data_IF_541375415226
#
_entry.id   IF_541375415226
#
_cell.length_a   1.000
_cell.length_b   1.000
_cell.length_c   1.000
_cell.angle_alpha   90.00
_cell.angle_beta   90.00
_cell.angle_gamma   90.00
#
_symmetry.space_group_name_H-M   'P 1'
#
loop_
_entity.id
_entity.type
_entity.pdbx_description
1 polymer ?
#
# COMPACT_ATOMS: atom_id res chain seq x y z
N UNK A 1 -11.11 14.83 -15.70
CA UNK A 1 -11.21 13.55 -16.04
C UNK A 1 -9.60 13.02 -15.88
N UNK A 2 -9.53 11.82 -15.55
CA UNK A 2 -7.82 11.12 -15.73
C UNK A 2 -7.79 10.48 -17.09
N UNK A 3 -6.86 11.12 -17.38
CA UNK A 3 -6.57 10.42 -19.06
C UNK A 3 -5.10 9.60 -19.02
N UNK A 4 -4.23 9.89 -18.14
CA UNK A 4 -2.64 9.52 -18.53
C UNK A 4 -2.16 9.17 -16.88
N UNK A 5 -1.72 7.42 -16.83
CA UNK A 5 -1.04 7.45 -15.76
C UNK A 5 0.54 7.66 -16.22
N UNK A 6 1.29 8.10 -14.59
CA UNK A 6 2.47 9.03 -15.38
C UNK A 6 3.16 8.21 -14.44
N UNK A 7 4.64 7.92 -13.95
CA UNK A 7 5.51 7.20 -13.11
C UNK A 7 5.66 8.00 -12.46
N UNK A 8 5.77 8.08 -10.98
CA UNK A 8 5.79 9.44 -9.40
C UNK A 8 7.35 9.61 -9.72
N UNK A 9 7.25 10.85 -9.63
CA UNK A 9 8.58 11.52 -9.66
C UNK A 9 8.05 12.61 -8.86
N UNK A 10 9.75 12.93 -7.85
CA UNK A 10 9.99 14.17 -7.28
C UNK A 10 11.20 15.15 -8.07
N UNK A 11 10.71 16.38 -7.43
CA UNK A 11 11.92 17.04 -8.11
C UNK A 11 13.07 16.90 -7.59
N UNK A 12 14.30 17.64 -7.89
CA UNK A 12 15.74 17.35 -8.05
C UNK A 12 16.03 17.40 -6.64
N UNK A 13 15.42 18.66 -5.60
CA UNK A 13 15.55 18.42 -4.57
C UNK A 13 14.55 17.04 -3.40
N UNK A 14 14.09 16.67 -4.03
CA UNK A 14 13.01 15.62 -3.39
C UNK A 14 12.20 16.22 -2.32
N UNK A 15 12.07 17.41 -2.30
CA UNK A 15 10.91 18.13 -1.14
C UNK A 15 8.98 18.30 -2.37
N UNK A 16 9.44 18.39 -3.37
CA UNK A 16 7.89 18.28 -3.91
C UNK A 16 7.93 17.72 -5.33
N UNK A 17 6.62 17.18 -5.63
CA UNK A 17 6.67 16.90 -6.97
C UNK A 17 7.06 17.64 -7.70
N UNK A 18 7.79 16.82 -9.20
CA UNK A 18 8.19 17.32 -10.80
C UNK A 18 6.40 17.24 -11.15
N UNK A 19 6.63 18.17 -12.00
CA UNK A 19 5.44 18.10 -13.10
C UNK A 19 5.06 17.00 -13.24
N UNK A 20 3.96 17.09 -13.39
CA UNK A 20 3.01 15.56 -13.74
C UNK A 20 3.20 16.00 -15.60
N UNK A 21 3.12 16.69 -16.16
CA UNK A 21 3.33 17.23 -17.39
C UNK A 21 5.04 16.03 -17.59
N UNK A 22 6.02 16.26 -17.13
CA UNK A 22 6.98 16.09 -16.99
C UNK A 22 7.34 14.78 -16.56
N UNK A 23 6.40 13.77 -15.99
CA UNK A 23 6.53 12.81 -15.29
C UNK A 23 6.61 11.68 -17.23
N UNK A 24 7.45 10.51 -16.86
CA UNK A 24 7.28 9.62 -17.68
C UNK A 24 5.87 9.04 -17.90
N UNK A 25 4.97 8.89 -19.19
CA UNK A 25 3.80 8.04 -18.88
C UNK A 25 3.57 6.84 -19.48
N UNK A 26 3.06 6.24 -18.67
CA UNK A 26 2.99 4.71 -18.36
C UNK A 26 1.79 4.16 -19.70
N UNK A 27 0.58 5.15 -19.48
CA UNK A 27 -0.12 4.27 -19.94
C UNK A 27 -1.18 5.66 -20.71
N UNK A 28 -2.08 5.70 -21.87
CA UNK A 28 -2.88 6.45 -21.66
C UNK A 28 -4.04 5.92 -21.44
N UNK A 29 -5.00 6.38 -21.33
CA UNK A 29 -6.28 5.15 -20.61
C UNK A 29 -7.30 6.24 -21.16
N UNK A 30 -8.39 5.27 -21.15
CA UNK A 30 -9.54 6.28 -21.56
C UNK A 30 -10.40 6.93 -20.34
N UNK A 31 -10.84 8.56 -20.36
CA UNK A 31 -10.92 9.15 -19.19
C UNK A 31 -11.92 8.79 -18.24
N UNK A 32 -11.80 9.23 -17.00
CA UNK A 32 -12.72 8.54 -15.87
C UNK A 32 -12.33 9.38 -15.25
N UNK A 33 -13.50 9.16 -13.99
CA UNK A 33 -13.35 9.74 -12.51
C UNK A 33 -12.64 8.85 -11.68
N UNK A 34 -12.23 7.78 -12.05
CA UNK A 34 -11.64 6.73 -11.03
C UNK A 34 -10.05 6.83 -11.23
N UNK A 35 -10.03 6.85 -9.82
CA UNK A 35 -8.65 7.83 -9.28
C UNK A 35 -7.56 6.29 -9.04
N UNK A 36 -8.44 5.03 -9.22
CA UNK A 36 -7.64 3.34 -8.85
C UNK A 36 -6.68 3.59 -7.34
N UNK A 37 -6.88 4.47 -6.12
CA UNK A 37 -6.58 4.48 -5.03
C UNK A 37 -6.23 3.22 -4.02
N UNK A 38 -7.33 2.69 -4.21
CA UNK A 38 -7.96 1.30 -3.29
C UNK A 38 -7.32 -0.12 -4.82
N UNK A 39 -6.20 0.49 -5.75
CA UNK A 39 -6.50 -0.83 -6.28
C UNK A 39 -4.75 -0.51 -6.85
N UNK A 40 -4.40 -1.75 -6.82
CA UNK A 40 -3.04 -2.34 -7.94
C UNK A 40 -3.07 -2.20 -9.28
N UNK A 41 -2.66 -1.63 -9.72
CA UNK A 41 -2.75 -1.74 -11.40
C UNK A 41 -1.31 -2.68 -12.03
N UNK A 42 -1.62 -3.16 -12.84
CA UNK A 42 -0.74 -4.19 -13.94
C UNK A 42 -0.17 -3.36 -15.41
N UNK A 43 0.32 -2.92 -15.64
CA UNK A 43 0.81 -2.42 -16.97
C UNK A 43 2.31 -2.73 -17.61
N UNK A 44 1.83 -3.57 -18.64
CA UNK A 44 2.98 -4.14 -19.22
C UNK A 44 3.75 -5.01 -18.58
N UNK A 45 2.99 -5.77 -17.82
CA UNK A 45 3.53 -7.10 -16.78
C UNK A 45 4.11 -6.36 -15.93
N UNK A 46 4.43 -5.11 -15.35
CA UNK A 46 4.60 -4.64 -14.25
C UNK A 46 3.42 -4.16 -13.40
N UNK A 47 3.64 -3.78 -11.85
CA UNK A 47 2.76 -3.89 -10.99
C UNK A 47 2.93 -2.35 -10.52
N UNK A 48 2.05 -1.64 -10.32
CA UNK A 48 1.87 -0.13 -10.01
C UNK A 48 0.97 0.04 -8.72
N UNK A 49 1.17 0.75 -7.92
CA UNK A 49 0.05 1.59 -6.99
C UNK A 49 0.45 2.74 -7.04
N UNK A 50 -1.36 3.54 -6.82
CA UNK A 50 -1.40 5.04 -6.97
C UNK A 50 -1.15 5.71 -6.27
N UNK A 51 -0.23 6.85 -6.03
CA UNK A 51 0.16 7.51 -4.93
C UNK A 51 -0.26 8.91 -4.58
N UNK A 52 -0.78 9.65 -6.22
CA UNK A 52 -0.66 10.79 -6.42
C UNK A 52 -1.96 10.93 -7.72
N UNK A 53 -2.35 12.34 -7.46
CA UNK A 53 -3.43 12.36 -8.79
C UNK A 53 -3.56 13.95 -8.51
N UNK A 54 -3.29 14.47 -10.00
CA UNK A 54 -3.50 15.75 -10.19
C UNK A 54 -3.98 16.42 -11.64
N UNK A 55 -4.75 17.08 -12.01
CA UNK A 55 -5.53 17.14 -12.96
C UNK A 55 -6.39 16.04 -13.89
N UNK A 56 -5.37 15.52 -15.57
CA UNK A 56 -6.06 14.50 -15.88
C UNK A 56 -4.76 13.42 -15.86
N UNK A 57 -3.52 13.45 -14.39
CA UNK A 57 -2.95 12.72 -14.87
C UNK A 57 -3.08 11.62 -12.95
N UNK A 58 -2.68 10.04 -12.92
CA UNK A 58 -2.47 9.57 -11.58
C UNK A 58 -1.11 9.16 -11.76
N UNK A 59 -0.49 9.78 -10.95
CA UNK A 59 0.93 9.38 -10.37
C UNK A 59 1.06 8.06 -9.69
N UNK A 60 1.57 6.99 -10.29
CA UNK A 60 2.05 5.97 -10.06
C UNK A 60 3.40 5.20 -9.31
N UNK A 61 3.37 4.28 -8.28
CA UNK A 61 4.82 3.97 -8.09
C UNK A 61 4.95 2.42 -8.03
N UNK A 62 5.94 1.94 -8.98
CA UNK A 62 6.00 0.31 -8.77
C UNK A 62 6.39 -0.03 -7.79
N UNK A 63 5.64 -1.40 -7.93
CA UNK A 63 5.13 -2.72 -6.70
C UNK A 63 6.27 -3.57 -6.88
N UNK A 64 6.47 -4.37 -5.63
CA UNK A 64 6.43 -5.80 -5.96
C UNK A 64 5.81 -6.63 -5.02
N UNK A 65 4.89 -7.65 -5.26
CA UNK A 65 3.96 -8.32 -4.62
C UNK A 65 4.55 -9.62 -4.57
N UNK A 66 4.20 -10.06 -3.17
CA UNK A 66 5.11 -12.25 -2.99
C UNK A 66 3.40 -12.86 -3.63
N UNK A 67 3.99 -13.37 -4.03
CA UNK A 67 3.12 -14.34 -5.36
C UNK A 67 3.08 -15.72 -4.54
N UNK A 68 3.97 -15.89 -3.37
CA UNK A 68 3.84 -16.89 -2.87
C UNK A 68 3.78 -16.71 -0.69
N UNK A 69 3.34 -15.82 -0.95
CA UNK A 69 3.29 -15.44 0.57
C UNK A 69 3.11 -15.92 1.99
N UNK A 70 3.83 -15.71 3.35
CA UNK A 70 3.70 -16.83 3.98
C UNK A 70 2.31 -16.72 4.80
N UNK A 71 2.54 -17.85 5.49
CA UNK A 71 1.06 -17.95 6.13
C UNK A 71 0.80 -16.90 7.06
N UNK A 72 1.83 -17.05 7.88
CA UNK A 72 1.79 -15.62 9.05
C UNK A 72 3.41 -14.90 8.99
N UNK A 73 2.87 -13.79 9.00
CA UNK A 73 4.26 -12.60 9.22
C UNK A 73 3.96 -11.81 10.40
N UNK A 74 5.35 -11.88 11.17
CA UNK A 74 5.37 -11.35 12.79
C UNK A 74 6.04 -9.97 12.27
N UNK A 75 5.30 -9.13 13.06
CA UNK A 75 6.06 -7.51 13.10
C UNK A 75 6.05 -6.72 14.19
N UNK A 76 6.87 -6.10 13.98
CA UNK A 76 6.99 -5.09 16.26
C UNK A 76 6.96 -3.78 15.06
N UNK A 77 5.75 -3.04 16.09
CA UNK A 77 5.09 -1.54 16.37
C UNK A 77 4.35 -1.62 15.30
N UNK A 78 4.13 -2.53 14.26
CA UNK A 78 2.93 -2.57 12.91
C UNK A 78 2.79 -3.85 12.75
N UNK A 79 1.82 -3.26 11.48
CA UNK A 79 1.13 -4.53 10.63
C UNK A 79 2.06 -4.78 9.21
N UNK A 80 2.66 -6.02 8.95
CA UNK A 80 2.95 -6.45 7.73
C UNK A 80 2.09 -7.07 6.71
N UNK A 81 1.78 -6.39 5.78
CA UNK A 81 1.20 -7.33 4.53
C UNK A 81 2.01 -8.38 4.31
N UNK A 82 1.46 -9.55 4.28
CA UNK A 82 2.38 -11.06 3.88
C UNK A 82 2.67 -10.97 2.27
N UNK A 83 1.10 -10.16 1.31
CA UNK A 83 0.96 -10.10 0.20
C UNK A 83 2.18 -9.34 -0.25
N UNK A 84 1.68 -7.50 0.16
CA UNK A 84 3.24 -6.72 -0.87
C UNK A 84 3.96 -6.25 -0.26
N UNK A 85 3.80 -6.79 1.33
CA UNK A 85 5.43 -6.29 2.44
C UNK A 85 5.31 -5.02 3.00
N UNK A 86 4.52 -4.77 2.78
CA UNK A 86 4.34 -3.40 3.21
C UNK A 86 3.78 -3.05 4.56
N UNK A 87 4.59 -2.43 5.35
CA UNK A 87 3.81 -1.77 6.77
C UNK A 87 2.94 -0.83 7.16
N UNK A 88 2.18 -1.01 8.22
CA UNK A 88 1.27 0.18 9.02
C UNK A 88 1.60 0.30 9.93
N UNK A 89 2.27 1.36 10.63
CA UNK A 89 2.47 1.76 11.76
C UNK A 89 1.77 2.23 13.08
N UNK A 90 0.25 2.29 12.04
CA UNK A 90 -0.45 3.58 12.96
C UNK A 90 -1.50 2.49 13.40
N UNK A 91 -0.79 1.92 14.62
CA UNK A 91 -1.60 1.12 15.11
C UNK A 91 -2.91 1.78 15.66
N UNK A 92 -3.18 2.94 16.03
CA UNK A 92 -3.96 3.43 17.17
C UNK A 92 -5.03 3.53 16.73
N UNK A 93 -5.44 3.08 15.01
CA UNK A 93 -6.85 2.78 14.31
C UNK A 93 -7.02 0.94 14.00
N UNK A 94 -6.77 0.60 14.73
CA UNK A 94 -7.57 -0.46 15.41
C UNK A 94 -8.52 -0.28 16.34
N UNK A 95 -9.30 -1.18 15.97
CA UNK A 95 -10.87 -1.09 17.21
C UNK A 95 -10.11 -2.06 18.14
N UNK A 96 -9.57 -3.02 18.10
CA UNK A 96 -9.18 -3.83 19.14
C UNK A 96 -7.77 -4.59 18.70
N UNK A 97 -7.47 -5.78 19.37
CA UNK A 97 -6.05 -6.59 19.32
C UNK A 97 -6.44 -7.61 18.62
N UNK A 98 -7.05 -8.09 18.01
CA UNK A 98 -7.26 -8.68 17.05
C UNK A 98 -9.17 -8.35 16.34
N UNK A 99 -8.36 -8.33 15.13
CA UNK A 99 -9.37 -8.70 13.91
C UNK A 99 -9.18 -9.06 12.54
N UNK A 100 -10.07 -8.11 11.43
CA UNK A 100 -9.49 -8.10 10.03
C UNK A 100 -9.38 -6.15 9.85
N UNK A 101 -8.73 -6.57 8.57
CA UNK A 101 -8.36 -4.68 8.63
C UNK A 101 -7.90 -5.02 6.72
N UNK A 102 -8.18 -3.81 6.34
CA UNK A 102 -7.24 -3.82 4.80
C UNK A 102 -5.96 -3.43 4.85
N UNK A 103 -5.09 -3.49 3.46
CA UNK A 103 -3.58 -3.45 4.24
C UNK A 103 -3.78 -1.95 3.25
N UNK A 104 -3.46 -0.97 3.76
CA UNK A 104 -3.53 0.26 3.39
C UNK A 104 -2.41 0.40 2.06
N UNK A 105 -1.90 -0.49 1.76
CA UNK A 105 -0.49 0.05 0.47
C UNK A 105 -1.60 -0.96 -0.90
N UNK A 106 -1.83 -1.99 -0.16
CA UNK A 106 -2.66 -2.50 -1.85
C UNK A 106 -4.30 -3.22 -1.52
N UNK A 107 -4.62 -2.84 -0.85
CA UNK A 107 -5.80 -2.92 -0.25
C UNK A 107 -6.45 -4.57 -0.24
N UNK A 108 -5.67 -5.25 0.21
CA UNK A 108 -5.56 -6.97 0.70
C UNK A 108 -6.47 -7.35 1.65
N UNK A 109 -7.19 -7.80 2.56
CA UNK A 109 -7.71 -8.42 3.53
C UNK A 109 -6.97 -9.06 4.41
N UNK A 110 -6.87 -8.21 5.46
CA UNK A 110 -5.73 -9.36 6.74
C UNK A 110 -6.45 -9.66 7.72
N UNK A 111 -5.94 -10.69 8.16
CA UNK A 111 -6.72 -11.18 9.93
C UNK A 111 -5.07 -10.71 10.65
N UNK A 112 -5.32 -10.06 11.47
CA UNK A 112 -4.33 -10.05 12.79
C UNK A 112 -4.78 -10.10 13.87
N UNK A 113 -3.59 -9.83 15.05
CA UNK A 113 -3.25 -10.28 16.07
C UNK A 113 -2.21 -9.49 16.55
N UNK A 114 -2.66 -8.39 17.43
CA UNK A 114 -1.35 -7.91 18.23
C UNK A 114 -1.01 -7.93 19.42
N UNK A 115 -0.20 -8.23 20.26
CA UNK A 115 0.12 -8.34 21.60
C UNK A 115 0.92 -7.32 22.24
N UNK A 116 0.52 -6.52 23.92
CA UNK A 116 1.88 -5.80 24.18
C UNK A 116 2.35 -6.43 24.83
N UNK A 117 4.06 -6.20 24.64
CA UNK A 117 5.24 -6.83 25.18
C UNK A 117 5.23 -5.56 26.58
N UNK A 118 5.33 -6.27 27.99
CA UNK A 118 5.37 -5.18 29.16
C UNK A 118 6.74 -5.29 29.63
N UNK A 119 7.34 -4.24 29.89
CA UNK A 119 8.67 -3.95 30.39
C UNK A 119 8.44 -4.48 32.17
N UNK A 120 9.69 -4.31 33.13
CA UNK A 120 9.89 -4.44 34.34
C UNK A 120 8.88 -3.74 35.15
N UNK A 121 8.66 -2.49 34.35
CA UNK A 121 7.41 -1.65 35.31
C UNK A 121 6.17 -1.77 35.09
N UNK A 122 5.91 -2.95 34.08
CA UNK A 122 4.31 -2.41 33.82
C UNK A 122 4.29 -1.40 32.68
N UNK A 123 5.57 -1.04 32.23
CA UNK A 123 5.32 -0.24 30.78
C UNK A 123 5.33 -0.90 29.37
N UNK A 124 4.66 -0.67 28.50
CA UNK A 124 4.53 -1.33 27.14
C UNK A 124 5.81 -0.73 26.45
N UNK A 125 6.30 -1.70 26.14
CA UNK A 125 7.72 -1.81 25.79
C UNK A 125 7.36 -1.71 24.35
N UNK A 126 7.17 -2.61 23.64
CA UNK A 126 6.84 -3.31 22.08
C UNK A 126 5.21 -3.58 22.25
N UNK A 127 4.91 -3.55 20.32
CA UNK A 127 3.87 -4.67 20.52
C UNK A 127 4.19 -5.47 19.52
N UNK A 128 3.84 -6.50 19.80
CA UNK A 128 4.46 -7.67 18.74
C UNK A 128 3.09 -8.00 17.54
N UNK A 129 2.76 -7.86 16.75
CA UNK A 129 2.02 -8.05 15.55
C UNK A 129 2.10 -9.25 14.51
N UNK A 130 0.88 -10.17 14.57
CA UNK A 130 1.18 -11.43 13.03
C UNK A 130 -0.26 -10.76 12.65
N UNK A 131 -0.20 -10.85 11.02
CA UNK A 131 -0.79 -11.32 10.30
C UNK A 131 -0.86 -12.17 9.29
N UNK A 132 -2.07 -12.36 8.55
CA UNK A 132 -2.79 -13.40 8.20
C UNK A 132 -3.22 -12.82 6.79
N UNK A 133 -3.16 -13.32 5.45
CA UNK A 133 -3.43 -13.04 4.25
C UNK A 133 -5.00 -13.80 3.98
N UNK A 134 -6.00 -13.03 4.37
CA UNK A 134 -7.34 -13.69 3.69
C UNK A 134 -7.41 -13.43 2.74
N UNK A 135 -7.75 -12.54 1.86
CA UNK A 135 -7.50 -12.25 0.54
C UNK A 135 -6.80 -10.80 -0.13
N UNK A 136 -5.90 -11.44 -1.49
CA UNK A 136 -5.45 -10.61 -1.72
C UNK A 136 -5.86 -9.56 -2.82
N UNK A 137 -5.67 -8.76 -2.44
CA UNK A 137 -6.54 -7.72 -4.12
C UNK A 137 -6.08 -8.10 -5.31
N UNK A 138 -6.91 -8.29 -6.19
CA UNK A 138 -6.36 -8.37 -7.34
C UNK A 138 -5.91 -7.35 -8.11
N UNK A 139 -4.27 -7.17 -8.93
CA UNK A 139 -4.12 -6.43 -9.96
C UNK A 139 -5.48 -6.11 -10.90
N UNK A 140 -5.63 -4.47 -11.23
CA UNK A 140 -6.50 -4.65 -12.73
C UNK A 140 -5.36 -4.08 -13.98
N UNK A 141 -5.66 -4.54 -15.05
CA UNK A 141 -4.73 -5.09 -15.89
C UNK A 141 -5.37 -3.61 -17.08
N UNK A 142 -4.46 -2.72 -17.39
CA UNK A 142 -4.93 -1.93 -18.05
C UNK A 142 -3.99 -1.84 -19.23
#
# INVERSE_FOLDING_TARGET
MYTKIVKYERNEIGAWDKEYSSMEVLKEIKPTDNDFFENILKIDGKLYKPCSAYGEYIAVDEIEINENPKKTVRSENALQCPYCEGTDEDLHELESDKGETECIHCGSTLKYVCNEVMNTYDECEDVICYTQLIKNNEPIEL
#
